data_IF_767359428679
#
_entry.id   IF_767359428679
#
_cell.length_a   1.000
_cell.length_b   1.000
_cell.length_c   1.000
_cell.angle_alpha   90.00
_cell.angle_beta   90.00
_cell.angle_gamma   90.00
#
_symmetry.space_group_name_H-M   'P 1'
#
loop_
_entity.id
_entity.type
_entity.pdbx_description
1 polymer ?
#
# COMPACT_ATOMS: atom_id res chain seq x y z
N UNK A 1 -10.65 -2.90 1.86
CA UNK A 1 -10.19 -2.85 0.66
C UNK A 1 -9.44 -4.81 0.48
N UNK A 2 -8.74 -4.89 1.72
CA UNK A 2 -7.62 -6.33 1.75
C UNK A 2 -8.67 -7.14 1.53
N UNK A 3 -9.70 -7.23 2.15
CA UNK A 3 -10.89 -8.36 2.23
C UNK A 3 -11.34 -8.86 1.15
N UNK A 4 -11.97 -7.28 0.62
CA UNK A 4 -12.82 -7.57 -0.65
C UNK A 4 -11.43 -8.57 -1.73
N UNK A 5 -10.62 -8.20 -1.54
CA UNK A 5 -9.34 -8.25 -2.93
C UNK A 5 -9.49 -9.44 -2.15
N UNK A 6 -9.27 -10.48 -1.29
CA UNK A 6 -8.95 -11.66 -0.78
C UNK A 6 -9.80 -12.00 -1.01
N UNK A 7 -11.36 -12.15 -1.37
CA UNK A 7 -12.14 -12.98 -1.69
C UNK A 7 -12.33 -13.38 -3.54
N UNK A 8 -10.67 -12.95 -4.23
CA UNK A 8 -10.30 -13.48 -5.90
C UNK A 8 -9.16 -13.39 -5.58
N UNK A 9 -8.07 -12.87 -5.24
CA UNK A 9 -7.24 -12.62 -5.29
C UNK A 9 -6.49 -13.55 -3.66
N UNK A 10 -4.92 -13.65 -3.95
CA UNK A 10 -3.57 -14.12 -2.64
C UNK A 10 -3.55 -12.77 -2.50
N UNK A 11 -3.78 -12.37 -1.04
CA UNK A 11 -3.62 -11.15 -0.27
C UNK A 11 -2.76 -11.35 0.74
N UNK A 12 -1.50 -11.05 0.65
CA UNK A 12 -0.56 -10.96 1.92
C UNK A 12 -0.66 -9.58 2.25
N UNK A 13 -0.81 -8.99 3.67
CA UNK A 13 -0.98 -8.27 4.60
C UNK A 13 0.45 -7.50 4.98
N UNK A 14 0.41 -6.25 5.77
CA UNK A 14 1.42 -6.30 6.67
C UNK A 14 1.11 -4.41 7.10
N UNK A 15 0.90 -3.98 7.90
CA UNK A 15 0.95 -2.69 8.58
C UNK A 15 0.97 -2.74 9.97
N UNK A 16 1.59 -1.22 10.16
CA UNK A 16 2.49 -1.62 11.32
C UNK A 16 1.46 -1.19 12.77
N UNK A 17 0.39 -0.81 12.39
CA UNK A 17 -0.52 -0.93 13.88
C UNK A 17 -0.89 -2.27 13.36
N UNK A 18 -0.37 -3.07 15.11
CA UNK A 18 -1.08 -4.61 15.16
C UNK A 18 -2.20 -5.02 15.23
N UNK A 19 -3.28 -3.92 15.91
CA UNK A 19 -4.83 -3.81 15.44
C UNK A 19 -5.08 -4.28 14.01
N UNK A 20 -4.56 -3.29 13.29
CA UNK A 20 -4.57 -3.63 11.98
C UNK A 20 -4.81 -4.74 11.45
N UNK A 21 -3.05 -5.47 11.72
CA UNK A 21 -2.55 -7.11 11.28
C UNK A 21 -3.48 -8.09 11.68
N UNK A 22 -4.39 -8.01 13.09
CA UNK A 22 -4.89 -9.00 13.95
C UNK A 22 -6.07 -8.85 13.12
N UNK A 23 -6.90 -7.35 12.72
CA UNK A 23 -8.32 -7.66 12.01
C UNK A 23 -8.42 -8.29 10.56
N UNK A 24 -6.52 -8.05 9.70
CA UNK A 24 -6.50 -8.60 8.72
C UNK A 24 -6.52 -10.74 8.77
N UNK A 25 -5.86 -10.78 10.00
CA UNK A 25 -5.48 -12.24 10.18
C UNK A 25 -7.04 -12.84 10.35
N UNK A 26 -7.49 -12.14 11.32
CA UNK A 26 -9.41 -12.78 11.28
C UNK A 26 -9.90 -12.25 10.17
N UNK A 27 -9.58 -12.05 9.61
CA UNK A 27 -10.38 -12.35 7.74
C UNK A 27 -9.61 -13.24 7.26
N UNK A 28 -8.30 -14.09 7.55
CA UNK A 28 -7.98 -15.14 6.93
C UNK A 28 -6.88 -14.13 5.64
N UNK A 29 -6.23 -13.30 6.02
CA UNK A 29 -4.99 -12.92 5.18
C UNK A 29 -4.19 -13.08 5.67
N UNK A 30 -3.40 -13.82 5.17
CA UNK A 30 -1.87 -13.64 6.08
C UNK A 30 -0.94 -12.97 6.33
N UNK A 31 -0.65 -12.23 7.26
CA UNK A 31 0.13 -11.44 7.86
C UNK A 31 1.53 -11.54 7.95
N UNK A 32 2.25 -10.47 7.55
CA UNK A 32 4.48 -11.18 7.84
C UNK A 32 4.13 -9.69 8.63
N UNK A 33 5.86 -10.07 9.13
CA UNK A 33 6.51 -9.35 10.22
C UNK A 33 7.00 -7.81 9.63
N UNK A 34 7.08 -7.62 8.58
CA UNK A 34 7.42 -6.65 7.76
C UNK A 34 6.83 -6.45 5.80
N UNK A 35 6.74 -5.35 5.61
CA UNK A 35 6.27 -4.62 4.26
C UNK A 35 6.89 -5.11 3.33
N UNK A 36 8.57 -5.78 3.26
CA UNK A 36 9.42 -6.14 2.69
C UNK A 36 8.84 -7.98 2.23
N UNK A 37 8.58 -8.92 3.13
CA UNK A 37 7.92 -9.81 3.37
C UNK A 37 6.67 -10.07 2.68
N UNK A 38 6.10 -9.15 3.58
CA UNK A 38 4.68 -9.67 2.40
C UNK A 38 4.29 -9.22 1.04
N UNK A 39 5.66 -8.28 0.43
CA UNK A 39 5.54 -7.75 -1.28
C UNK A 39 7.02 -8.68 -1.94
N UNK A 40 7.35 -9.58 -0.96
CA UNK A 40 8.21 -10.27 -2.10
C UNK A 40 7.81 -11.03 -3.14
N UNK A 41 7.92 -10.92 -4.35
CA UNK A 41 7.43 -11.45 -5.75
C UNK A 41 5.70 -11.13 -5.80
N UNK A 42 5.74 -10.72 -5.62
CA UNK A 42 4.08 -9.44 -5.83
C UNK A 42 3.82 -8.97 -6.94
N UNK A 43 2.62 -9.49 -7.71
CA UNK A 43 2.66 -8.78 -8.74
C UNK A 43 1.97 -7.39 -8.67
N UNK A 44 1.35 -6.88 -7.67
CA UNK A 44 0.39 -5.71 -7.56
C UNK A 44 0.68 -5.44 -5.88
N UNK A 45 1.14 -4.03 -5.70
CA UNK A 45 1.62 -3.71 -4.03
C UNK A 45 0.34 -2.80 -3.94
N UNK A 46 -0.54 -2.91 -3.03
CA UNK A 46 -1.86 -1.90 -2.82
C UNK A 46 -1.04 -0.88 -1.73
N UNK A 47 -0.37 0.01 -1.69
CA UNK A 47 0.48 0.72 -1.03
C UNK A 47 -0.40 2.13 0.34
N UNK A 48 -0.86 2.39 1.16
CA UNK A 48 -1.54 3.38 1.92
C UNK A 48 -0.17 4.32 2.65
N UNK A 49 0.38 5.20 2.46
CA UNK A 49 0.93 6.08 3.68
C UNK A 49 0.66 7.08 4.01
N UNK A 50 1.42 7.64 4.98
CA UNK A 50 0.63 9.39 5.33
C UNK A 50 1.57 10.50 4.45
N UNK A 51 2.55 10.48 3.68
CA UNK A 51 3.28 11.21 3.10
C UNK A 51 4.44 10.81 2.04
N UNK A 52 5.02 11.97 1.38
CA UNK A 52 5.97 11.42 0.68
C UNK A 52 7.63 10.90 1.16
N UNK A 53 7.60 11.37 2.48
CA UNK A 53 8.83 10.85 3.09
C UNK A 53 8.46 9.22 3.63
N UNK A 54 7.15 8.99 3.62
CA UNK A 54 6.81 7.25 4.18
C UNK A 54 6.86 6.88 2.72
N UNK A 55 6.40 6.81 1.68
CA UNK A 55 6.54 6.54 0.94
C UNK A 55 8.01 6.37 -0.15
N UNK A 56 8.76 6.88 0.61
CA UNK A 56 10.23 6.88 0.05
C UNK A 56 10.98 5.84 0.65
N UNK A 57 10.61 5.81 1.98
CA UNK A 57 11.18 4.97 3.25
C UNK A 57 10.51 3.49 3.03
N UNK A 58 9.25 3.59 2.75
CA UNK A 58 8.98 1.98 1.98
C UNK A 58 9.44 1.23 0.98
N UNK A 59 9.26 1.76 -0.11
CA UNK A 59 9.56 1.84 -1.56
C UNK A 59 11.51 1.35 -1.35
N UNK A 60 11.81 2.62 -1.15
CA UNK A 60 13.16 2.33 -1.23
C UNK A 60 14.12 2.45 -0.09
N UNK A 61 13.70 2.74 0.97
CA UNK A 61 14.44 2.76 2.26
C UNK A 61 15.44 1.25 2.72
N UNK A 62 16.08 1.40 3.56
CA UNK A 62 17.35 -0.39 3.77
C UNK A 62 16.26 -1.59 4.23
N UNK A 63 15.07 -1.34 3.82
CA UNK A 63 13.65 -2.14 3.85
C UNK A 63 13.41 -2.19 2.90
N UNK A 64 13.29 -1.29 1.91
CA UNK A 64 12.40 -1.19 0.71
C UNK A 64 11.89 -2.50 -0.19
N UNK A 65 10.81 -2.15 -0.36
CA UNK A 65 9.62 -3.19 -1.05
C UNK A 65 10.15 -2.96 -3.15
N UNK A 66 9.85 -2.26 -3.44
CA UNK A 66 11.15 -1.43 -4.81
C UNK A 66 11.74 -3.29 -5.31
N UNK A 67 12.56 -3.48 -4.47
CA UNK A 67 13.86 -4.79 -4.97
C UNK A 67 13.54 -6.17 -5.03
N UNK A 68 12.12 -6.29 -4.43
CA UNK A 68 11.67 -7.69 -4.06
C UNK A 68 10.30 -7.76 -4.71
N UNK A 69 9.39 -6.70 -5.33
CA UNK A 69 8.30 -7.15 -6.37
C UNK A 69 8.91 -7.88 -7.73
N UNK A 70 8.19 -8.16 -8.62
CA UNK A 70 8.20 -8.52 -10.07
C UNK A 70 8.67 -7.58 -10.71
N UNK A 71 9.22 -7.84 -11.83
CA UNK A 71 9.41 -7.24 -12.65
C UNK A 71 7.81 -7.25 -13.72
N UNK A 72 7.76 -5.83 -14.33
CA UNK A 72 5.89 -5.97 -14.53
C UNK A 72 5.05 -6.07 -13.25
N UNK A 73 5.48 -5.66 -12.29
CA UNK A 73 4.50 -5.12 -10.73
C UNK A 73 4.00 -4.11 -11.21
N UNK A 74 2.95 -3.76 -10.53
CA UNK A 74 2.29 -2.22 -10.14
C UNK A 74 2.31 -1.91 -9.04
N UNK A 75 2.91 -0.74 -8.77
CA UNK A 75 2.49 -0.02 -7.38
C UNK A 75 1.15 0.79 -7.30
N UNK A 76 0.02 0.43 -6.86
CA UNK A 76 -0.98 1.13 -6.41
C UNK A 76 -1.28 1.99 -5.49
N UNK A 77 -1.40 3.34 -5.24
CA UNK A 77 -0.73 4.56 -4.47
C UNK A 77 -2.16 4.96 -4.22
N UNK A 78 -2.98 4.19 -2.60
CA UNK A 78 -4.01 5.19 -2.24
C UNK A 78 -4.28 6.72 -2.00
N UNK A 79 -3.14 6.57 -1.54
CA UNK A 79 -3.48 7.83 -0.79
C UNK A 79 -2.41 9.31 -1.01
N UNK A 80 -3.27 10.26 -0.24
CA UNK A 80 -2.60 11.53 -1.15
C UNK A 80 -1.02 11.80 -0.48
N UNK A 81 -0.31 11.50 -0.87
CA UNK A 81 1.48 12.10 -0.86
C UNK A 81 1.59 13.32 -1.63
N UNK A 82 1.04 13.84 -1.80
CA UNK A 82 1.17 15.16 -2.78
C UNK A 82 1.93 15.20 -4.46
N UNK A 83 1.49 16.10 -4.91
CA UNK A 83 1.66 15.58 -6.94
C UNK A 83 3.71 15.76 -7.09
N UNK A 84 4.31 16.30 -6.06
CA UNK A 84 5.62 16.07 -6.22
C UNK A 84 6.50 15.31 -6.05
N UNK A 85 6.14 14.11 -5.29
CA UNK A 85 6.95 13.08 -4.91
C UNK A 85 6.45 12.10 -6.32
N UNK A 86 5.36 12.18 -7.16
CA UNK A 86 5.10 11.11 -7.74
C UNK A 86 6.14 10.95 -8.70
N UNK A 87 6.55 12.17 -9.58
CA UNK A 87 7.31 11.59 -10.88
C UNK A 87 8.86 11.44 -10.65
N UNK A 88 9.09 11.59 -8.88
CA UNK A 88 10.52 11.16 -8.70
C UNK A 88 10.60 9.91 -8.09
N UNK A 89 9.42 9.09 -7.93
CA UNK A 89 8.84 8.01 -7.64
C UNK A 89 8.62 6.99 -8.36
N UNK A 90 7.87 7.62 -9.56
CA UNK A 90 7.65 6.85 -10.83
C UNK A 90 9.11 6.57 -11.84
N UNK A 91 10.10 7.22 -11.49
CA UNK A 91 11.53 7.50 -12.12
C UNK A 91 12.54 6.34 -11.57
N UNK A 92 12.09 6.13 -10.25
CA UNK A 92 12.95 5.16 -9.38
C UNK A 92 12.51 3.86 -9.62
N UNK A 93 11.10 3.58 -9.51
CA UNK A 93 10.22 2.40 -9.85
C UNK A 93 11.13 1.57 -10.92
N UNK A 94 10.64 2.44 -12.17
CA UNK A 94 10.88 2.03 -13.57
C UNK A 94 12.52 1.66 -13.58
N UNK A 95 13.58 1.38 -12.69
CA UNK A 95 14.94 1.10 -12.39
C UNK A 95 14.44 -0.50 -11.80
N UNK A 96 13.41 -0.85 -10.87
CA UNK A 96 13.47 -1.98 -11.02
C UNK A 96 12.50 -2.78 -11.85
N UNK A 97 11.87 -1.84 -13.16
CA UNK A 97 10.84 -2.43 -13.79
C UNK A 97 9.52 -2.38 -13.28
N UNK A 98 9.09 -1.79 -12.34
CA UNK A 98 7.93 -1.49 -11.43
C UNK A 98 7.04 -0.32 -11.93
N UNK A 99 5.32 -0.15 -12.12
CA UNK A 99 5.10 1.19 -12.47
C UNK A 99 3.96 1.38 -11.31
N UNK A 100 3.64 2.78 -11.76
CA UNK A 100 2.47 3.45 -10.32
C UNK A 100 1.31 3.89 -10.96
N UNK A 101 0.54 3.69 -10.39
CA UNK A 101 -1.00 4.37 -10.66
C UNK A 101 -1.21 4.77 -9.16
N UNK A 102 -1.46 6.21 -9.56
CA UNK A 102 -1.86 7.25 -8.28
C UNK A 102 -3.40 7.04 -8.43
N UNK A 103 -3.89 6.40 -7.21
CA UNK A 103 -5.19 6.38 -7.15
C UNK A 103 -5.81 6.45 -5.90
N UNK A 104 -5.79 8.00 -5.40
CA UNK A 104 -5.87 8.16 -4.08
C UNK A 104 -7.87 7.77 -3.74
N UNK A 105 -7.78 7.31 -2.47
CA UNK A 105 -9.09 6.95 -1.79
C UNK A 105 -9.85 8.19 -2.15
N UNK A 106 -10.79 8.69 -2.23
CA UNK A 106 -11.92 10.02 -1.72
C UNK A 106 -12.63 9.67 -0.48
N UNK A 107 -12.19 8.80 0.28
CA UNK A 107 -13.45 8.17 1.35
C UNK A 107 -13.12 8.73 2.52
N UNK A 108 -14.08 10.29 2.35
CA UNK A 108 -14.16 11.05 3.59
C UNK A 108 -15.36 9.88 4.57
N UNK A 109 -14.66 9.65 6.03
CA UNK A 109 -15.14 9.83 7.23
C UNK A 109 -16.42 10.59 6.90
N UNK A 110 -18.03 9.75 6.31
CA UNK A 110 -19.21 10.44 7.05
C UNK A 110 -19.52 11.14 8.13
N UNK A 111 -18.97 12.23 8.02
CA UNK A 111 -19.04 13.09 9.52
C UNK A 111 -20.97 12.45 10.07
N UNK A 112 -21.15 11.60 10.99
CA UNK A 112 -22.33 11.88 11.83
C UNK A 112 -22.93 13.13 11.11
N UNK A 113 -24.25 13.11 10.61
CA UNK A 113 -25.25 14.52 10.71
C UNK A 113 -25.71 14.87 12.03
N UNK A 114 -25.10 16.02 12.34
CA UNK A 114 -25.83 16.48 13.80
C UNK A 114 -27.13 16.79 13.34
N UNK A 115 -27.53 15.89 14.44
CA UNK A 115 -29.49 16.01 14.75
C UNK A 115 -29.71 17.58 14.98
N UNK A 116 -29.88 18.55 14.91
CA UNK A 116 -30.57 19.64 15.31
C UNK A 116 -32.15 19.66 15.71
N UNK A 117 -31.84 20.13 17.06
CA UNK A 117 -33.27 19.76 17.58
C UNK A 117 -33.83 21.13 17.18
#
# INVERSE_FOLDING_TARGET
MATRLATQLTVHGFDIAEPRLKLAADAGIRTFASAREASEGADALLLAVRNGEQLDAVLFGENGVAPVLKPGAVVILGSTVGTEAIPATVARLAEYGVELVDAPLSGGRSVPAKATS
#
